data_IF_265280216454
#
_entry.id   IF_265280216454
#
_cell.length_a   1.000
_cell.length_b   1.000
_cell.length_c   1.000
_cell.angle_alpha   90.00
_cell.angle_beta   90.00
_cell.angle_gamma   90.00
#
_symmetry.space_group_name_H-M   'P 1'
#
loop_
_entity.id
_entity.type
_entity.pdbx_description
1 polymer ?
#
# COMPACT_ATOMS: atom_id res chain seq x y z
N UNK A 1 13.35 -29.00 -2.62
CA UNK A 1 12.85 -27.64 -2.70
C UNK A 1 13.87 -26.55 -2.96
N UNK A 2 12.89 -25.57 -3.87
CA UNK A 2 14.14 -24.73 -4.79
C UNK A 2 14.36 -23.74 -3.47
N UNK A 3 15.70 -23.40 -3.12
CA UNK A 3 15.47 -22.26 -1.92
C UNK A 3 15.27 -20.49 -2.85
N UNK A 4 14.69 -19.98 -1.79
CA UNK A 4 13.58 -19.02 -2.64
C UNK A 4 14.84 -18.02 -2.65
N UNK A 5 14.47 -17.15 -3.72
CA UNK A 5 15.39 -15.93 -3.47
C UNK A 5 14.89 -15.09 -2.55
N UNK A 6 15.80 -14.25 -1.74
CA UNK A 6 15.47 -13.47 -0.57
C UNK A 6 15.70 -11.82 -1.62
N UNK A 7 15.10 -10.75 -1.36
CA UNK A 7 15.34 -10.15 -1.60
C UNK A 7 17.01 -9.37 -0.56
N UNK A 8 18.28 -9.02 -1.39
CA UNK A 8 18.99 -8.48 -1.04
C UNK A 8 19.41 -7.01 -0.13
N UNK A 9 18.31 -6.30 -0.08
CA UNK A 9 17.85 -5.20 0.52
C UNK A 9 16.80 -5.13 0.74
N UNK A 10 16.54 -5.03 2.73
CA UNK A 10 14.90 -4.01 2.70
C UNK A 10 14.58 -2.76 1.94
N UNK A 11 15.56 -1.73 1.72
CA UNK A 11 15.62 -0.89 1.03
C UNK A 11 15.10 -1.12 -0.15
N UNK A 12 15.51 -1.69 -1.10
CA UNK A 12 15.33 -2.23 -2.69
C UNK A 12 13.32 -2.87 -2.70
N UNK A 13 13.49 -3.82 -1.18
CA UNK A 13 11.90 -4.00 -1.31
C UNK A 13 10.81 -3.42 -1.21
N UNK A 14 10.91 -2.03 -0.21
CA UNK A 14 10.35 -1.25 0.11
C UNK A 14 9.72 -0.15 -1.01
N UNK A 15 11.09 0.56 -1.88
CA UNK A 15 11.07 1.07 -2.86
C UNK A 15 10.27 0.14 -3.62
N UNK A 16 10.58 -1.23 -4.41
CA UNK A 16 9.38 -1.73 -5.25
C UNK A 16 8.20 -1.72 -4.96
N UNK A 17 7.56 -2.03 -3.32
CA UNK A 17 6.30 -1.97 -2.98
C UNK A 17 5.48 -0.85 -3.37
N UNK A 18 6.58 0.18 -2.87
CA UNK A 18 6.26 1.77 -3.13
C UNK A 18 5.47 1.95 -4.80
N UNK A 19 6.70 1.87 -5.67
CA UNK A 19 5.95 1.96 -6.52
C UNK A 19 5.39 1.24 -7.58
N UNK A 20 4.76 -0.06 -6.59
CA UNK A 20 3.31 -1.05 -7.05
C UNK A 20 2.25 -0.70 -6.37
N UNK A 21 2.18 0.48 -5.73
CA UNK A 21 1.38 1.22 -4.89
C UNK A 21 0.99 2.53 -5.31
N UNK A 22 2.16 3.25 -5.78
CA UNK A 22 2.02 4.51 -5.92
C UNK A 22 1.56 4.82 -8.26
N UNK A 23 0.44 4.44 -8.33
CA UNK A 23 -0.14 4.64 -9.89
C UNK A 23 -0.93 5.78 -10.06
N UNK A 24 -0.96 6.37 -11.95
CA UNK A 24 -1.84 7.11 -12.00
C UNK A 24 -2.65 7.60 -11.47
N UNK A 25 -3.47 6.83 -10.75
CA UNK A 25 -4.19 6.81 -10.48
C UNK A 25 -4.71 7.70 -8.78
N UNK A 26 -3.76 7.63 -8.30
CA UNK A 26 -2.93 8.53 -6.78
C UNK A 26 -2.92 9.50 -7.72
N UNK A 27 -2.17 9.95 -8.67
CA UNK A 27 -1.96 11.45 -9.13
C UNK A 27 -3.43 12.26 -9.44
N UNK A 28 -4.38 11.67 -10.54
CA UNK A 28 -5.43 12.63 -11.05
C UNK A 28 -6.51 12.19 -9.99
N UNK A 29 -6.77 10.96 -9.29
CA UNK A 29 -8.40 10.60 -8.84
C UNK A 29 -8.03 11.24 -7.35
N UNK A 30 -7.00 11.43 -6.81
CA UNK A 30 -6.85 11.32 -5.37
C UNK A 30 -7.19 13.35 -5.17
N UNK A 31 -6.89 14.12 -5.95
CA UNK A 31 -7.08 15.42 -5.90
C UNK A 31 -8.40 15.83 -6.43
N UNK A 32 -8.76 14.58 -7.81
CA UNK A 32 -10.34 15.35 -8.20
C UNK A 32 -11.40 14.88 -7.07
N UNK A 33 -11.39 13.86 -6.19
CA UNK A 33 -12.10 13.06 -4.97
C UNK A 33 -11.80 13.99 -3.86
N UNK A 34 -10.90 14.61 -3.67
CA UNK A 34 -10.84 15.72 -2.85
C UNK A 34 -11.35 17.08 -2.35
N UNK A 35 -11.33 17.70 -3.94
CA UNK A 35 -11.78 18.72 -4.22
C UNK A 35 -13.54 19.03 -4.76
N UNK A 36 -13.93 17.59 -4.74
CA UNK A 36 -15.37 17.42 -4.91
C UNK A 36 -16.05 17.13 -3.38
N UNK A 37 -15.05 16.67 -2.52
CA UNK A 37 -15.77 16.40 -1.35
C UNK A 37 -15.27 17.01 -0.10
N UNK A 38 -14.97 18.57 0.00
CA UNK A 38 -15.22 19.82 0.18
C UNK A 38 -13.17 20.24 0.76
N UNK A 39 -12.56 19.92 -0.28
CA UNK A 39 -11.26 20.44 -0.38
C UNK A 39 -10.14 19.24 0.49
N UNK A 40 -9.73 20.01 1.05
CA UNK A 40 -8.79 19.93 2.44
C UNK A 40 -9.68 19.22 3.54
N UNK A 41 -10.91 19.67 3.99
CA UNK A 41 -11.68 18.63 5.00
C UNK A 41 -11.64 17.57 4.74
N UNK A 42 -11.66 16.83 3.23
CA UNK A 42 -12.04 15.63 3.48
C UNK A 42 -10.68 14.29 3.87
N UNK A 43 -9.01 15.46 3.60
CA UNK A 43 -8.63 14.48 4.57
C UNK A 43 -8.55 13.81 5.76
N UNK A 44 -9.42 14.55 6.54
CA UNK A 44 -9.65 14.29 7.92
C UNK A 44 -9.99 12.63 7.79
N UNK A 45 -11.40 12.32 7.57
CA UNK A 45 -11.93 10.73 7.31
C UNK A 45 -10.76 10.18 6.49
N UNK A 46 -10.25 10.54 5.17
CA UNK A 46 -8.82 10.15 4.60
C UNK A 46 -7.75 9.16 5.43
N UNK A 47 -7.26 10.24 6.10
CA UNK A 47 -6.50 9.64 7.32
C UNK A 47 -6.47 9.04 8.43
N UNK A 48 -8.28 9.28 9.06
CA UNK A 48 -8.74 8.46 9.67
C UNK A 48 -8.43 6.80 9.56
N UNK A 49 -9.34 6.46 7.83
CA UNK A 49 -9.60 5.36 6.69
C UNK A 49 -8.23 4.84 7.10
N UNK A 50 -7.33 5.36 6.64
CA UNK A 50 -5.52 5.34 6.79
C UNK A 50 -5.18 4.70 7.51
N UNK A 51 -5.26 5.35 9.02
CA UNK A 51 -4.80 4.85 10.70
C UNK A 51 -5.71 3.57 10.61
N UNK A 52 -6.75 3.20 10.43
CA UNK A 52 -7.90 2.11 10.91
C UNK A 52 -8.13 1.41 9.98
N UNK A 53 -8.00 1.63 8.91
CA UNK A 53 -7.99 0.42 7.99
C UNK A 53 -6.70 0.23 6.68
N UNK A 54 -6.57 0.99 6.19
CA UNK A 54 -5.29 1.07 5.39
C UNK A 54 -4.20 0.38 5.74
N UNK A 55 -3.60 1.11 7.06
CA UNK A 55 -1.98 0.54 7.12
C UNK A 55 -2.30 -0.81 7.88
N UNK A 56 -3.25 -1.45 8.94
CA UNK A 56 -3.25 -2.12 9.45
C UNK A 56 -3.72 -3.83 8.08
N UNK A 57 -4.65 -3.24 7.25
CA UNK A 57 -4.76 -4.39 5.90
C UNK A 57 -3.41 -4.43 5.24
N UNK A 58 -2.48 -3.61 5.27
CA UNK A 58 -1.17 -3.38 4.70
C UNK A 58 -0.40 -4.46 5.32
N UNK A 59 -0.45 -4.25 6.88
CA UNK A 59 0.60 -5.31 7.41
C UNK A 59 0.04 -6.59 7.21
N UNK A 60 -1.26 -6.56 7.07
CA UNK A 60 -2.01 -8.45 7.44
C UNK A 60 -1.62 -8.68 5.76
N UNK A 61 -1.60 -7.99 5.02
CA UNK A 61 -1.21 -8.60 3.57
C UNK A 61 0.24 -8.93 3.65
N UNK A 62 1.09 -8.42 4.09
CA UNK A 62 2.80 -8.21 3.82
C UNK A 62 2.88 -9.60 4.61
N UNK A 63 2.30 -9.64 6.54
CA UNK A 63 2.33 -10.98 7.26
C UNK A 63 2.07 -11.99 6.72
N UNK A 64 0.81 -12.16 5.87
CA UNK A 64 0.27 -13.51 5.22
C UNK A 64 1.43 -13.99 3.91
N UNK A 65 1.34 -12.58 3.20
CA UNK A 65 2.54 -12.98 2.73
C UNK A 65 4.02 -13.49 2.81
N UNK A 66 4.68 -13.07 3.80
CA UNK A 66 5.79 -13.60 4.52
C UNK A 66 5.44 -14.96 5.31
N UNK A 67 4.37 -15.13 5.69
CA UNK A 67 4.11 -16.17 6.51
C UNK A 67 3.93 -17.41 5.88
N UNK A 68 3.10 -17.21 4.49
CA UNK A 68 2.95 -18.60 3.99
C UNK A 68 4.06 -18.59 2.69
N UNK A 69 4.81 -17.86 2.15
CA UNK A 69 5.84 -17.28 1.27
C UNK A 69 5.42 -17.89 -0.63
N UNK A 70 4.25 -18.00 0.06
CA UNK A 70 3.53 -18.79 -1.92
C UNK A 70 2.96 -17.32 -2.40
N UNK A 71 2.72 -17.48 -3.39
CA UNK A 71 2.21 -16.70 -4.46
C UNK A 71 0.55 -16.28 -4.22
N UNK A 72 -0.01 -15.86 -4.10
CA UNK A 72 -1.62 -16.07 -4.81
C UNK A 72 -2.08 -17.00 -5.57
N UNK A 73 -2.54 -17.92 -5.45
CA UNK A 73 -2.94 -18.89 -6.29
C UNK A 73 -3.68 -18.06 -7.95
#
# INVERSE_FOLDING_TARGET
MAKREHWDSRFAFVMAAIGSAVGLGNIWRFPYVCYQNGGGAFLIPYFVALFTVGIPLLVLEFGIGQWFGTAAP
#
